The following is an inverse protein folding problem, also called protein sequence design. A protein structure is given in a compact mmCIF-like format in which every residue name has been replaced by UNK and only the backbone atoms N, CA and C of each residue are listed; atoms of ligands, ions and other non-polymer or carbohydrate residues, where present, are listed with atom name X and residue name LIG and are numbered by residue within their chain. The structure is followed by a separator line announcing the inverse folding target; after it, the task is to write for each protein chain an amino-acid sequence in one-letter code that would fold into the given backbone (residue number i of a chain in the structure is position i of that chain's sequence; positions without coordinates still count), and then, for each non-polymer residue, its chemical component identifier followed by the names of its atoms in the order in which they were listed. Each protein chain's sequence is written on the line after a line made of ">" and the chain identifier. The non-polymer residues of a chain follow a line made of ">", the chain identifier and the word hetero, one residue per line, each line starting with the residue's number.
data_IF_675694223913
#
_entry.id   IF_675694223913
#
_cell.length_a   1.000
_cell.length_b   1.000
_cell.length_c   1.000
_cell.angle_alpha   90.00
_cell.angle_beta   90.00
_cell.angle_gamma   90.00
#
_symmetry.space_group_name_H-M   'P 1'
#
loop_
_entity.id
_entity.type
_entity.pdbx_description
1 polymer ?
#
# COMPACT_ATOMS: atom_id res chain seq x y z
N UNK A 1 14.16 34.74 -27.19
CA UNK A 1 12.31 33.86 -28.20
C UNK A 1 12.27 33.22 -26.59
N UNK A 2 11.03 33.52 -25.99
CA UNK A 2 10.49 33.03 -24.55
C UNK A 2 10.02 31.73 -25.02
N UNK A 3 10.73 30.61 -24.09
CA UNK A 3 9.66 29.38 -24.15
C UNK A 3 9.00 28.97 -22.98
N UNK A 4 7.50 28.86 -23.67
CA UNK A 4 6.65 28.78 -22.75
C UNK A 4 5.95 27.18 -22.27
N UNK A 5 6.77 26.70 -21.06
CA UNK A 5 6.90 25.35 -21.10
C UNK A 5 5.40 24.84 -20.14
N UNK A 6 4.52 24.64 -20.93
CA UNK A 6 2.90 24.40 -20.53
C UNK A 6 3.15 22.89 -19.97
N UNK A 7 2.99 22.61 -18.79
CA UNK A 7 2.86 21.33 -17.89
C UNK A 7 0.83 20.74 -18.08
N UNK A 8 0.74 19.76 -18.73
CA UNK A 8 -0.32 19.04 -18.23
C UNK A 8 -0.38 18.31 -17.74
N UNK A 9 -1.33 18.09 -16.62
CA UNK A 9 -1.45 17.20 -15.97
C UNK A 9 -3.11 16.47 -15.76
N UNK A 10 -2.51 15.20 -16.08
CA UNK A 10 -4.05 14.53 -16.66
C UNK A 10 -4.48 13.81 -15.17
N UNK A 11 -5.91 14.84 -14.74
CA UNK A 11 -6.52 13.98 -13.45
C UNK A 11 -7.45 12.91 -13.97
N UNK A 12 -6.65 11.53 -13.33
CA UNK A 12 -7.41 10.28 -13.10
C UNK A 12 -8.29 10.70 -12.39
N UNK A 13 -9.23 10.67 -12.70
CA UNK A 13 -10.41 9.95 -11.83
C UNK A 13 -10.64 8.97 -11.44
N UNK A 14 -10.54 7.89 -10.63
CA UNK A 14 -9.97 6.78 -10.71
C UNK A 14 -11.60 5.55 -11.00
N UNK A 15 -10.98 5.60 -11.85
CA UNK A 15 -12.01 4.13 -12.20
C UNK A 15 -12.18 3.28 -11.15
N UNK A 16 -13.48 2.75 -10.38
CA UNK A 16 -13.85 1.79 -9.60
C UNK A 16 -12.95 -0.06 -10.60
N UNK A 17 -12.11 0.03 -9.66
CA UNK A 17 -11.23 -1.13 -9.84
C UNK A 17 -11.92 -2.38 -10.07
N UNK A 18 -12.45 -3.26 -10.86
CA UNK A 18 -12.95 -4.26 -11.32
C UNK A 18 -12.72 -5.40 -10.05
N UNK A 19 -13.49 -5.88 -9.43
CA UNK A 19 -13.00 -7.41 -8.94
C UNK A 19 -12.80 -8.40 -9.26
N UNK A 20 -13.56 -8.46 -10.80
CA UNK A 20 -12.78 -9.58 -11.19
C UNK A 20 -11.89 -9.75 -12.27
N UNK A 21 -10.94 -8.66 -12.05
CA UNK A 21 -9.71 -8.34 -13.24
C UNK A 21 -8.27 -9.48 -12.59
N UNK A 22 -7.33 -10.14 -12.87
CA UNK A 22 -6.85 -11.26 -12.51
C UNK A 22 -5.35 -10.16 -11.72
N UNK A 23 -4.95 -10.98 -10.86
CA UNK A 23 -3.66 -10.30 -10.57
C UNK A 23 -2.14 -10.95 -11.79
N UNK A 24 -1.69 -9.84 -12.09
CA UNK A 24 -0.31 -10.56 -12.65
C UNK A 24 0.84 -10.26 -11.79
N UNK A 25 0.98 -9.64 -10.71
CA UNK A 25 2.21 -8.88 -9.78
C UNK A 25 1.67 -8.77 -8.07
N UNK A 26 2.32 -9.47 -7.71
CA UNK A 26 2.51 -9.00 -6.28
C UNK A 26 3.90 -8.64 -5.76
N UNK A 27 3.60 -7.46 -5.17
CA UNK A 27 5.41 -6.74 -4.46
C UNK A 27 5.10 -6.44 -2.70
N UNK A 28 5.70 -6.77 -2.10
CA UNK A 28 5.90 -6.45 -0.94
C UNK A 28 7.24 -5.48 -0.67
N UNK A 29 6.80 -3.99 -0.75
CA UNK A 29 7.56 -2.70 0.09
C UNK A 29 7.81 -2.71 1.22
N UNK A 30 9.12 -1.73 1.97
CA UNK A 30 8.99 -1.68 2.96
C UNK A 30 9.41 0.10 2.52
N UNK A 31 9.36 0.66 3.95
CA UNK A 31 9.97 2.29 3.40
C UNK A 31 10.26 2.32 5.39
N UNK A 32 11.24 3.63 5.29
CA UNK A 32 11.76 3.93 6.45
C UNK A 32 10.56 5.16 6.98
N UNK A 33 10.10 5.38 8.03
CA UNK A 33 9.49 6.30 8.23
C UNK A 33 10.15 7.29 9.13
N UNK A 34 10.18 8.29 8.84
CA UNK A 34 10.97 9.24 9.50
C UNK A 34 9.67 9.93 10.55
N UNK A 35 10.68 9.52 11.88
CA UNK A 35 9.70 9.96 13.41
C UNK A 35 10.35 11.61 13.32
N UNK A 36 9.61 12.10 13.53
CA UNK A 36 9.47 13.63 13.75
C UNK A 36 9.80 13.86 15.42
N UNK A 37 11.12 13.20 15.93
CA UNK A 37 11.36 13.25 17.32
C UNK A 37 12.03 14.16 17.65
N UNK A 38 12.31 15.12 18.81
CA UNK A 38 13.00 15.86 19.83
C UNK A 38 14.31 15.20 19.51
N UNK A 39 15.53 15.65 19.09
CA UNK A 39 17.27 15.37 19.46
C UNK A 39 17.66 14.61 20.61
N UNK A 40 16.75 15.02 21.76
CA UNK A 40 17.09 14.36 23.02
C UNK A 40 16.88 12.46 22.93
N UNK A 41 16.21 12.23 22.78
CA UNK A 41 15.59 10.93 22.69
C UNK A 41 15.89 9.93 21.13
N UNK A 42 16.64 10.41 20.19
CA UNK A 42 16.89 9.96 18.96
C UNK A 42 17.97 9.08 19.20
N UNK A 43 18.70 8.78 20.14
CA UNK A 43 19.73 7.61 20.42
C UNK A 43 19.24 6.10 21.29
N UNK A 44 18.10 6.04 21.25
CA UNK A 44 17.63 4.95 22.18
C UNK A 44 16.37 4.17 21.14
N UNK A 45 15.48 4.81 20.23
CA UNK A 45 14.32 4.42 19.93
C UNK A 45 15.38 3.68 18.05
N UNK A 46 14.89 2.52 17.90
CA UNK A 46 15.46 1.97 16.60
C UNK A 46 14.26 3.14 15.52
N UNK A 47 15.12 2.42 14.71
CA UNK A 47 14.64 3.31 13.19
C UNK A 47 12.56 2.43 12.60
N UNK A 48 11.91 3.24 12.73
CA UNK A 48 10.77 2.82 12.44
C UNK A 48 10.53 2.62 11.19
N UNK A 49 10.00 1.39 10.52
CA UNK A 49 9.18 1.18 8.96
C UNK A 49 7.98 0.71 8.52
N UNK A 50 7.58 1.35 7.81
CA UNK A 50 6.23 1.07 7.22
C UNK A 50 6.26 -0.15 5.87
N UNK A 51 5.20 -0.87 5.99
CA UNK A 51 5.20 -1.89 4.62
C UNK A 51 4.02 -1.44 4.35
N UNK A 52 3.76 -2.07 3.17
CA UNK A 52 2.50 -1.90 1.81
C UNK A 52 3.09 -3.35 1.04
N UNK A 53 1.81 -3.69 0.66
CA UNK A 53 1.61 -4.45 -0.64
C UNK A 53 1.04 -3.99 -1.96
N UNK A 54 1.76 -4.04 -2.92
CA UNK A 54 1.13 -3.79 -4.05
C UNK A 54 0.39 -4.68 -4.36
N UNK A 55 -0.95 -5.14 -5.11
CA UNK A 55 -0.92 -5.97 -6.58
C UNK A 55 -0.89 -5.14 -7.62
N UNK A 56 -1.32 -5.54 -8.70
CA UNK A 56 -0.45 -5.11 -9.86
C UNK A 56 -2.26 -6.23 -10.77
N UNK A 57 -2.98 -5.66 -11.70
CA UNK A 57 -3.18 -6.74 -12.15
C UNK A 57 -2.88 -6.44 -13.71
N UNK A 58 -3.95 -7.42 -14.87
CA UNK A 58 -2.71 -7.47 -16.04
C UNK A 58 -3.22 -6.60 -16.75
N UNK A 59 -4.28 -5.41 -16.15
CA UNK A 59 -4.69 -3.92 -17.02
C UNK A 59 -3.69 -2.89 -17.15
N UNK A 60 -2.93 -3.20 -15.86
CA UNK A 60 -2.07 -1.99 -15.27
C UNK A 60 -2.37 -1.53 -14.11
N UNK A 61 -3.63 -1.54 -13.20
CA UNK A 61 -4.62 -1.37 -12.54
C UNK A 61 -3.53 -1.43 -11.00
N UNK A 62 -3.53 -0.73 -10.20
CA UNK A 62 -2.88 -1.25 -8.62
C UNK A 62 -3.87 -0.65 -7.89
N UNK A 63 -3.77 -2.07 -6.44
CA UNK A 63 -3.99 -1.72 -5.02
C UNK A 63 -2.91 -1.76 -4.04
N UNK A 64 -2.96 -1.09 -2.88
CA UNK A 64 -2.24 -0.90 -1.88
C UNK A 64 -2.92 -1.53 -0.45
N UNK A 65 -2.55 -2.21 -0.17
CA UNK A 65 -2.73 -2.43 1.57
C UNK A 65 -1.54 -2.19 2.51
N UNK A 66 -1.55 -1.36 3.01
CA UNK A 66 -1.00 -1.08 4.18
C UNK A 66 -1.24 -1.01 5.61
N UNK A 67 -0.75 -1.61 6.72
CA UNK A 67 -0.52 -1.26 7.61
C UNK A 67 -0.05 -0.80 8.73
N UNK A 68 -0.36 0.72 9.03
CA UNK A 68 0.06 1.91 9.55
C UNK A 68 0.71 1.17 11.01
N UNK A 69 1.55 2.26 11.82
CA UNK A 69 1.65 2.47 12.78
C UNK A 69 1.05 2.37 13.87
N UNK A 70 -0.32 3.06 13.52
CA UNK A 70 -1.70 3.33 14.40
C UNK A 70 -2.27 2.53 14.71
N UNK A 71 -2.03 0.98 13.87
CA UNK A 71 -3.00 0.02 13.35
C UNK A 71 -4.18 0.37 12.47
N UNK A 72 -4.50 1.06 11.78
CA UNK A 72 -4.90 1.86 10.56
C UNK A 72 -4.37 0.83 9.80
N UNK A 73 -4.99 0.22 9.26
CA UNK A 73 -5.16 -0.82 7.61
C UNK A 73 -5.68 0.07 6.79
N UNK A 74 -5.34 0.31 5.71
CA UNK A 74 -5.17 0.95 3.78
C UNK A 74 -5.74 -0.32 3.00
N UNK A 75 -6.97 -0.04 2.54
CA UNK A 75 -7.15 -0.51 0.91
C UNK A 75 -7.09 0.72 -0.16
N UNK A 76 -6.41 0.85 -0.50
CA UNK A 76 -6.70 2.10 -1.82
C UNK A 76 -6.27 1.56 -2.70
N UNK A 77 -7.19 1.61 -4.02
CA UNK A 77 -7.23 1.70 -5.43
C UNK A 77 -6.54 2.24 -6.30
N UNK A 78 -5.60 2.62 -7.04
CA UNK A 78 -5.00 3.31 -7.91
C UNK A 78 -4.68 4.53 -7.24
N UNK A 79 -3.60 4.68 -6.47
CA UNK A 79 -3.12 5.75 -5.32
C UNK A 79 -2.41 7.02 -6.48
N UNK A 80 -2.67 7.86 -6.54
CA UNK A 80 -2.13 8.72 -7.18
C UNK A 80 -0.60 9.15 -7.04
N UNK A 81 0.05 8.59 -5.70
CA UNK A 81 1.40 9.28 -5.17
C UNK A 81 2.19 7.30 -5.06
N UNK A 82 1.81 6.59 -6.15
CA UNK A 82 2.55 5.61 -6.55
C UNK A 82 4.41 5.65 -6.93
N UNK A 83 4.38 6.54 -7.49
CA UNK A 83 5.62 7.16 -7.70
C UNK A 83 6.29 7.35 -6.71
N UNK A 84 6.03 7.96 -5.70
CA UNK A 84 6.45 8.95 -4.33
C UNK A 84 7.22 7.41 -3.52
N UNK A 85 6.09 6.66 -3.53
CA UNK A 85 5.90 5.52 -2.50
C UNK A 85 6.69 4.17 -3.37
N UNK A 86 7.09 4.57 -4.72
CA UNK A 86 8.06 3.26 -5.05
C UNK A 86 9.46 3.77 -4.57
N UNK A 87 9.76 5.41 -5.51
CA UNK A 87 11.32 6.03 -4.79
C UNK A 87 10.98 6.22 -3.20
N UNK A 88 10.67 6.08 -2.45
CA UNK A 88 10.54 6.26 -1.06
C UNK A 88 10.83 4.74 -0.52
N UNK A 89 10.54 3.40 -1.49
CA UNK A 89 10.53 2.09 -0.74
C UNK A 89 11.95 1.27 -1.21
N UNK A 90 11.82 0.08 -0.69
CA UNK A 90 12.30 -1.04 -1.22
C UNK A 90 11.75 -2.46 -1.46
N UNK A 91 11.88 -2.95 -2.29
CA UNK A 91 11.34 -4.20 -2.24
C UNK A 91 12.17 -5.07 -1.61
N UNK A 92 10.66 -6.22 -0.96
CA UNK A 92 11.05 -7.30 -0.13
C UNK A 92 10.81 -8.16 -0.33
N UNK A 93 9.80 -8.52 -1.02
CA UNK A 93 9.39 -9.34 -2.11
C UNK A 93 8.71 -9.24 -3.21
N UNK A 94 8.51 -10.03 -3.91
CA UNK A 94 7.81 -9.68 -5.45
C UNK A 94 7.66 -11.37 -5.99
N UNK A 95 6.03 -11.45 -6.41
CA UNK A 95 6.03 -12.98 -6.87
C UNK A 95 5.27 -12.31 -8.14
N UNK A 96 5.33 -13.23 -9.19
CA UNK A 96 4.27 -13.27 -10.43
C UNK A 96 2.62 -14.47 -10.19
N UNK A 97 1.61 -13.44 -10.55
CA UNK A 97 0.20 -14.51 -10.30
C UNK A 97 -0.44 -14.54 -11.41
N UNK A 98 0.04 -14.59 -12.39
CA UNK A 98 -0.54 -14.30 -14.17
C UNK A 98 -0.80 -15.33 -14.48
N UNK A 99 -0.79 -16.54 -13.63
CA UNK A 99 -0.96 -17.77 -13.67
C UNK A 99 -1.71 -18.32 -12.35
N UNK A 100 -2.01 -17.46 -11.35
CA UNK A 100 -2.18 -18.02 -9.96
C UNK A 100 -4.50 -18.48 -10.35
N UNK A 101 -4.99 -17.40 -11.27
CA UNK A 101 -6.55 -17.78 -10.95
C UNK A 101 -6.50 -16.38 -10.30
N UNK A 102 -5.74 -15.57 -9.56
CA UNK A 102 -6.21 -14.81 -8.37
C UNK A 102 -6.69 -13.83 -8.72
N UNK A 103 -8.06 -13.01 -8.23
CA UNK A 103 -8.35 -11.94 -8.70
C UNK A 103 -8.48 -10.76 -7.44
N UNK A 104 -8.25 -9.34 -8.24
CA UNK A 104 -8.71 -8.54 -6.89
C UNK A 104 -9.02 -8.89 -5.66
N UNK A 105 -11.19 -9.17 -6.36
CA UNK A 105 -11.99 -9.95 -5.38
C UNK A 105 -11.38 -10.87 -4.07
N UNK A 106 -10.83 -11.79 -4.76
CA UNK A 106 -10.08 -12.86 -3.85
C UNK A 106 -9.32 -12.09 -2.69
N UNK A 107 -8.65 -10.89 -3.13
CA UNK A 107 -7.65 -9.89 -1.92
C UNK A 107 -8.48 -9.73 -1.11
N UNK A 108 -9.63 -8.66 -1.76
CA UNK A 108 -10.42 -7.68 -1.11
C UNK A 108 -11.15 -8.71 0.11
N UNK A 109 -11.61 -9.73 -0.39
CA UNK A 109 -12.29 -10.66 0.23
C UNK A 109 -11.47 -11.42 1.35
N UNK A 110 -9.94 -11.82 0.83
CA UNK A 110 -9.00 -12.04 2.17
C UNK A 110 -8.93 -10.38 3.24
N UNK A 111 -8.39 -9.76 2.36
CA UNK A 111 -7.73 -8.17 3.53
C UNK A 111 -9.39 -8.12 4.53
N UNK A 112 -10.68 -8.19 4.06
CA UNK A 112 -11.53 -7.90 5.05
C UNK A 112 -11.92 -8.77 5.69
N UNK A 113 -11.65 -10.28 5.65
CA UNK A 113 -11.50 -10.97 6.62
C UNK A 113 -10.84 -11.09 7.80
N UNK A 114 -8.99 -10.85 7.35
CA UNK A 114 -7.93 -10.32 8.28
C UNK A 114 -8.22 -9.33 8.54
N UNK A 115 -8.72 -8.39 8.81
CA UNK A 115 -9.42 -7.12 9.11
C UNK A 115 -10.25 -7.31 10.50
N UNK A 116 -11.09 -7.89 10.33
CA UNK A 116 -11.83 -8.41 11.12
C UNK A 116 -11.45 -9.23 12.38
N UNK A 117 -9.91 -10.46 12.15
CA UNK A 117 -9.46 -10.91 13.26
C UNK A 117 -8.62 -9.83 14.00
N UNK A 118 -7.63 -9.04 13.22
CA UNK A 118 -6.90 -8.05 13.88
C UNK A 118 -7.65 -6.66 15.03
N UNK A 119 -8.95 -6.83 14.15
CA UNK A 119 -10.05 -5.77 15.21
C UNK A 119 -10.37 -6.81 16.34
N UNK A 120 -10.79 -8.22 16.26
CA UNK A 120 -11.13 -8.50 17.01
C UNK A 120 -9.96 -8.76 18.26
N UNK A 121 -8.79 -9.40 17.87
CA UNK A 121 -7.42 -9.30 18.58
C UNK A 121 -7.29 -7.80 19.77
N UNK A 122 -7.76 -7.09 19.04
CA UNK A 122 -7.06 -5.41 19.27
C UNK A 122 -8.27 -4.87 20.45
N UNK A 123 -9.83 -5.32 20.29
CA UNK A 123 -10.85 -5.05 21.17
C UNK A 123 -10.95 -6.23 22.44
N UNK A 124 -9.90 -7.38 22.12
CA UNK A 124 -9.85 -8.36 22.99
C UNK A 124 -8.83 -7.79 24.22
N UNK A 125 -7.68 -7.01 23.74
CA UNK A 125 -6.69 -6.92 24.67
C UNK A 125 -7.44 -5.55 25.41
N UNK A 126 -8.03 -5.05 24.62
CA UNK A 126 -8.50 -3.47 25.62
C UNK A 126 -9.84 -3.86 26.63
N UNK A 127 -10.36 -4.94 26.57
CA UNK A 127 -11.76 -5.16 27.47
C UNK A 127 -10.38 -6.20 29.05
N UNK A 128 -9.41 -6.62 28.31
CA UNK A 128 -8.73 -7.64 29.76
C UNK A 128 -7.76 -6.88 30.94
#
# INVERSE_FOLDING_TARGET
>A
SEEEVGAVFEVSSGSELSLHHPLAKVTMLVRSEEVEEDEQDKAKRGQAFGFFVVYETDLGEVVITELRGDGTSIWEPNPGDMDERYACSRVLHAADCSNSGCTVGDIKAFYQRNLAEVVSVAIGAVVA
#
